data_IF_554340210501
#
_entry.id   IF_554340210501
#
_cell.length_a   1.000
_cell.length_b   1.000
_cell.length_c   1.000
_cell.angle_alpha   90.00
_cell.angle_beta   90.00
_cell.angle_gamma   90.00
#
_symmetry.space_group_name_H-M   'P 1'
#
loop_
_entity.id
_entity.type
_entity.pdbx_description
1 polymer ?
#
# COMPACT_ATOMS: atom_id res chain seq x y z
N UNK A 1 14.02 -24.80 -2.41
CA UNK A 1 13.02 -24.20 -2.17
C UNK A 1 13.51 -22.74 -2.43
N UNK A 2 12.33 -21.77 -3.30
CA UNK A 2 12.49 -20.34 -2.98
C UNK A 2 12.82 -19.59 -1.61
N UNK A 3 13.68 -19.24 -1.24
CA UNK A 3 13.37 -18.38 0.25
C UNK A 3 12.68 -17.06 0.02
N UNK A 4 11.71 -17.07 -0.05
CA UNK A 4 10.70 -16.27 0.21
C UNK A 4 11.12 -15.14 1.74
N UNK A 5 10.85 -13.57 1.01
CA UNK A 5 11.39 -12.60 2.27
C UNK A 5 10.40 -12.19 2.77
N UNK A 6 10.20 -13.05 4.60
CA UNK A 6 8.83 -13.02 4.15
C UNK A 6 8.86 -11.65 6.17
N UNK A 7 7.78 -11.01 5.83
CA UNK A 7 7.98 -9.62 6.54
C UNK A 7 7.17 -10.08 8.42
N UNK A 8 7.79 -9.32 9.40
CA UNK A 8 7.31 -9.54 10.53
C UNK A 8 5.86 -9.23 10.95
N UNK A 9 5.58 -10.15 11.88
CA UNK A 9 4.20 -9.98 12.15
C UNK A 9 4.05 -7.75 12.90
N UNK A 10 2.67 -7.32 12.54
CA UNK A 10 2.69 -6.39 12.95
C UNK A 10 2.06 -6.38 14.74
N UNK A 11 2.53 -4.95 15.13
CA UNK A 11 1.90 -5.08 16.58
C UNK A 11 0.99 -3.38 16.95
N UNK A 12 0.57 -3.12 17.45
CA UNK A 12 -0.25 -1.92 18.22
C UNK A 12 1.17 -1.18 18.00
N UNK A 13 0.67 0.08 17.47
CA UNK A 13 1.18 1.17 17.09
C UNK A 13 2.33 1.00 16.13
N UNK A 14 2.46 0.27 15.53
CA UNK A 14 3.56 0.42 13.98
C UNK A 14 2.44 1.08 12.93
N UNK A 15 3.86 1.75 12.79
CA UNK A 15 3.71 2.77 11.43
C UNK A 15 3.35 2.33 10.66
N UNK A 16 2.40 2.34 9.68
CA UNK A 16 2.18 2.08 8.23
C UNK A 16 1.51 2.68 6.87
N UNK A 17 2.47 2.44 6.05
CA UNK A 17 2.60 3.52 4.67
C UNK A 17 1.32 3.20 4.32
N UNK A 18 0.64 4.65 3.89
CA UNK A 18 -1.14 4.34 2.91
C UNK A 18 -0.31 4.87 1.41
N UNK A 19 -0.20 4.01 0.35
CA UNK A 19 -0.14 4.94 -1.13
C UNK A 19 -1.42 4.29 -1.81
N UNK A 20 -1.19 4.66 -3.19
CA UNK A 20 -2.11 4.64 -4.18
C UNK A 20 -1.64 4.50 -5.44
N UNK A 21 -1.29 2.88 -5.26
CA UNK A 21 -0.27 2.61 -6.70
C UNK A 21 -1.19 3.01 -7.94
N UNK A 22 -2.80 2.39 -7.96
CA UNK A 22 -3.92 2.91 -8.78
C UNK A 22 -4.89 3.85 -9.44
N UNK A 23 -5.46 3.35 -8.64
CA UNK A 23 -6.86 4.82 -8.78
C UNK A 23 -6.87 5.86 -7.27
N UNK A 24 -6.79 7.12 -7.59
CA UNK A 24 -6.77 8.17 -6.58
C UNK A 24 -8.24 8.57 -5.69
N UNK A 25 -8.67 7.36 -5.61
CA UNK A 25 -9.95 7.55 -4.71
C UNK A 25 -9.53 7.76 -3.34
N UNK A 26 -8.77 8.37 -2.77
CA UNK A 26 -9.05 9.08 -1.45
C UNK A 26 -9.16 10.75 -1.86
N UNK A 27 -9.06 11.11 -2.95
CA UNK A 27 -9.16 12.27 -3.59
C UNK A 27 -10.48 12.50 -3.95
N UNK A 28 -11.35 11.36 -4.75
CA UNK A 28 -12.35 11.57 -4.68
C UNK A 28 -13.71 11.71 -3.86
N UNK A 29 -13.32 10.54 -2.88
CA UNK A 29 -14.33 10.10 -1.83
C UNK A 29 -13.39 10.15 -0.24
N UNK A 30 -13.20 11.70 0.02
CA UNK A 30 -12.15 11.83 1.22
C UNK A 30 -12.70 11.37 3.08
N UNK A 31 -14.43 11.00 2.83
CA UNK A 31 -15.23 10.87 3.57
C UNK A 31 -14.57 9.59 3.84
N UNK A 32 -14.97 8.62 3.36
CA UNK A 32 -14.71 7.32 3.03
C UNK A 32 -13.00 6.38 3.32
N UNK A 33 -12.05 7.64 2.45
CA UNK A 33 -11.15 7.23 3.04
C UNK A 33 -10.30 7.90 4.69
N UNK A 34 -11.07 8.94 5.40
CA UNK A 34 -10.91 9.12 6.51
C UNK A 34 -11.29 8.10 7.26
N UNK A 35 -12.64 7.36 6.72
CA UNK A 35 -12.99 6.27 7.79
C UNK A 35 -12.19 5.47 7.78
N UNK A 36 -11.42 4.56 6.91
CA UNK A 36 -10.88 3.80 6.96
C UNK A 36 -9.18 3.75 7.72
N UNK A 37 -8.71 5.32 7.76
CA UNK A 37 -7.49 6.34 8.54
C UNK A 37 -8.20 5.65 10.04
N UNK A 38 -9.76 5.95 10.23
CA UNK A 38 -10.01 5.74 11.93
C UNK A 38 -9.90 4.18 12.13
N UNK A 39 -10.78 4.05 11.30
CA UNK A 39 -10.74 2.25 11.87
C UNK A 39 -9.58 1.40 11.98
N UNK A 40 -8.55 1.83 11.06
CA UNK A 40 -7.58 1.52 11.57
C UNK A 40 -6.41 2.07 12.72
N UNK A 41 -6.33 3.19 12.99
CA UNK A 41 -6.33 3.67 14.61
C UNK A 41 -7.11 3.02 15.52
N UNK A 42 -8.72 2.58 15.49
CA UNK A 42 -9.45 2.80 16.73
C UNK A 42 -9.42 1.18 16.59
N UNK A 43 -8.90 0.44 15.65
CA UNK A 43 -9.50 -0.84 15.36
C UNK A 43 -8.36 -1.84 15.28
N UNK A 44 -7.88 -1.46 14.23
CA UNK A 44 -6.47 -2.21 14.31
C UNK A 44 -5.27 -2.00 14.97
N UNK A 45 -5.58 -0.36 15.75
CA UNK A 45 -4.36 -0.06 16.60
C UNK A 45 -2.94 0.07 16.00
N UNK A 46 -3.09 0.69 14.90
CA UNK A 46 -2.08 1.20 14.00
C UNK A 46 -2.25 2.54 13.38
N UNK A 47 -0.57 2.63 13.41
CA UNK A 47 -0.67 4.63 12.94
C UNK A 47 -0.57 4.74 11.16
N UNK A 48 -1.72 5.11 10.49
CA UNK A 48 -1.33 5.26 9.16
C UNK A 48 -0.34 6.97 9.51
N UNK A 49 0.37 6.36 8.13
CA UNK A 49 0.98 7.66 7.70
C UNK A 49 0.95 7.67 6.02
N UNK A 50 0.24 8.44 5.90
CA UNK A 50 -0.16 8.70 4.05
C UNK A 50 1.20 9.52 3.74
N UNK A 51 1.69 8.72 2.66
CA UNK A 51 2.76 8.87 1.77
C UNK A 51 2.15 10.27 0.54
N UNK A 52 3.26 10.89 -0.07
CA UNK A 52 2.99 12.05 -0.80
C UNK A 52 1.57 11.60 -1.81
N UNK A 53 1.26 10.43 -2.85
CA UNK A 53 0.62 10.18 -4.08
C UNK A 53 -0.96 9.89 -3.15
N UNK A 54 -0.82 9.97 -1.69
CA UNK A 54 -2.17 8.83 -1.22
C UNK A 54 -3.31 9.82 -1.44
N UNK A 55 -3.59 11.32 -1.81
CA UNK A 55 -4.75 12.14 -1.70
C UNK A 55 -4.70 12.64 -3.32
N UNK A 56 -3.52 12.59 -4.09
CA UNK A 56 -3.43 13.20 -5.21
C UNK A 56 -4.69 12.66 -6.53
N UNK A 57 -5.21 13.63 -7.03
CA UNK A 57 -5.90 13.66 -7.80
C UNK A 57 -5.84 12.41 -8.52
N UNK A 58 -6.58 11.64 -9.58
CA UNK A 58 -6.76 10.93 -9.76
C UNK A 58 -5.67 11.16 -11.38
N UNK A 59 -6.25 12.06 -12.13
CA UNK A 59 -5.55 12.59 -12.86
C UNK A 59 -4.32 12.66 -13.21
N UNK A 60 -3.44 13.78 -12.25
CA UNK A 60 -2.64 13.76 -11.42
C UNK A 60 -1.37 12.43 -11.81
N UNK A 61 -2.10 11.28 -10.85
CA UNK A 61 -1.82 9.91 -10.72
C UNK A 61 -1.58 8.94 -12.19
N UNK A 62 -2.81 9.08 -12.96
CA UNK A 62 -2.78 8.58 -14.11
C UNK A 62 -1.23 9.16 -15.23
N UNK A 63 -1.52 10.58 -15.15
CA UNK A 63 -0.09 11.45 -15.97
C UNK A 63 1.53 10.69 -15.78
N UNK A 64 1.84 10.15 -14.28
CA UNK A 64 2.93 9.85 -13.94
C UNK A 64 2.80 8.47 -12.77
N UNK A 65 2.92 7.85 -13.43
CA UNK A 65 3.27 6.44 -12.44
C UNK A 65 4.47 6.54 -12.05
N UNK A 66 5.62 7.07 -12.31
CA UNK A 66 6.67 6.87 -11.52
C UNK A 66 6.50 7.86 -9.86
N UNK A 67 5.57 8.54 -9.57
CA UNK A 67 5.26 9.01 -8.61
C UNK A 67 5.04 8.41 -7.69
N UNK A 68 4.11 6.95 -8.22
CA UNK A 68 3.18 5.95 -7.38
C UNK A 68 3.91 5.27 -6.88
N UNK A 69 5.32 4.74 -7.83
CA UNK A 69 6.20 3.66 -7.57
C UNK A 69 7.30 4.55 -6.44
N UNK A 70 7.20 5.19 -6.76
CA UNK A 70 8.59 6.38 -5.76
C UNK A 70 7.82 6.23 -4.42
N UNK A 71 6.94 6.48 -4.42
CA UNK A 71 5.97 6.29 -3.17
C UNK A 71 5.76 4.72 -2.34
N UNK A 72 6.13 3.92 -3.03
CA UNK A 72 6.20 2.40 -2.90
C UNK A 72 7.60 2.03 -2.03
N UNK A 73 8.78 2.86 -2.75
CA UNK A 73 10.13 2.32 -3.03
C UNK A 73 10.48 3.13 -1.49
N UNK A 74 9.64 4.46 -1.36
CA UNK A 74 10.11 5.21 0.04
C UNK A 74 9.73 4.55 1.08
N UNK A 75 8.41 3.76 0.81
CA UNK A 75 8.11 3.42 2.14
C UNK A 75 8.65 2.15 2.50
N UNK A 76 8.88 1.08 1.18
CA UNK A 76 9.81 0.29 2.07
C UNK A 76 11.11 0.31 2.39
N UNK A 77 11.99 1.52 2.17
CA UNK A 77 13.38 2.20 2.39
C UNK A 77 13.12 2.83 3.89
N UNK A 78 12.40 3.37 3.87
CA UNK A 78 11.65 4.00 5.28
C UNK A 78 11.72 2.81 6.75
N UNK A 79 12.68 2.88 7.54
CA UNK A 79 12.91 1.76 8.37
C UNK A 79 11.78 1.89 9.42
N UNK A 80 10.98 3.16 9.77
CA UNK A 80 9.82 3.87 10.83
C UNK A 80 8.38 2.95 10.09
N UNK A 81 9.18 2.36 8.85
CA UNK A 81 7.45 2.01 8.26
C UNK A 81 7.49 0.53 8.58
N UNK A 82 6.68 -0.15 9.48
CA UNK A 82 6.61 -1.73 9.79
C UNK A 82 5.55 -2.24 8.09
N UNK A 83 4.89 -1.46 7.67
CA UNK A 83 3.79 -1.96 6.73
C UNK A 83 3.35 -0.85 5.48
N UNK A 84 3.08 -1.90 4.74
CA UNK A 84 2.08 -0.72 3.34
C UNK A 84 0.68 -1.23 2.96
N UNK A 85 -0.38 -0.67 3.33
CA UNK A 85 -1.51 -0.72 3.12
C UNK A 85 -2.25 -0.29 1.75
N UNK A 86 -2.81 -0.68 0.67
CA UNK A 86 -2.80 0.26 -0.04
C UNK A 86 -4.43 1.23 0.03
N UNK A 87 -3.99 1.86 -0.37
CA UNK A 87 -5.51 3.16 -0.51
C UNK A 87 -6.96 2.78 -1.01
N UNK A 88 -7.02 2.19 -2.06
CA UNK A 88 -7.85 1.85 -2.87
C UNK A 88 -7.30 0.91 -4.52
N UNK A 89 -8.45 0.10 -5.03
CA UNK A 89 -7.38 -1.00 -6.09
C UNK A 89 -7.77 0.50 -7.43
N UNK A 90 -7.73 -0.27 -8.80
CA UNK A 90 -8.31 0.80 -9.76
C UNK A 90 -8.21 -0.50 -11.25
N UNK A 91 -7.21 0.51 -12.14
CA UNK A 91 -7.13 -0.60 -13.37
C UNK A 91 -5.95 -0.41 -14.26
N UNK A 92 -4.83 0.59 -13.59
CA UNK A 92 -3.36 0.80 -14.33
C UNK A 92 -2.17 0.25 -13.50
N UNK A 93 -2.44 -0.36 -12.27
CA UNK A 93 -1.07 -0.31 -11.53
C UNK A 93 0.05 -1.16 -12.24
N UNK A 94 -0.14 -1.96 -12.85
CA UNK A 94 0.89 -2.44 -14.01
C UNK A 94 1.95 -1.34 -14.78
N UNK A 95 1.39 -0.53 -14.62
CA UNK A 95 2.57 0.84 -15.16
C UNK A 95 3.21 1.51 -14.15
N UNK A 96 3.32 0.68 -12.95
CA UNK A 96 4.02 1.77 -12.00
C UNK A 96 5.72 0.62 -11.92
N UNK A 97 5.28 -1.00 -12.62
CA UNK A 97 6.38 -2.05 -12.62
C UNK A 97 7.95 -1.13 -12.98
N UNK A 98 8.20 -1.07 -14.03
CA UNK A 98 8.93 -0.36 -14.40
C UNK A 98 9.89 0.25 -13.42
N UNK A 99 9.30 0.96 -12.52
CA UNK A 99 9.84 2.31 -11.75
C UNK A 99 10.09 1.68 -9.97
N UNK A 100 9.47 0.47 -10.02
CA UNK A 100 9.92 -0.39 -8.73
C UNK A 100 11.38 -0.78 -8.56
N UNK A 101 12.34 -0.30 -7.42
CA UNK A 101 13.59 -0.33 -7.15
C UNK A 101 13.27 -2.21 -6.13
N UNK A 102 13.14 -3.02 -7.07
CA UNK A 102 13.06 -4.95 -6.36
C UNK A 102 14.11 -4.68 -5.69
N UNK A 103 15.52 -4.75 -5.55
CA UNK A 103 16.61 -4.79 -4.88
C UNK A 103 16.29 -4.24 -3.34
N UNK A 104 16.46 -2.92 -3.42
CA UNK A 104 15.97 -1.64 -2.66
C UNK A 104 14.47 -2.71 -1.71
N UNK A 105 13.53 -2.85 -2.25
CA UNK A 105 12.13 -3.71 -1.55
C UNK A 105 12.50 -4.91 -0.92
N UNK A 106 13.20 -6.19 -1.56
CA UNK A 106 13.55 -7.67 -0.87
C UNK A 106 14.82 -7.22 0.26
N UNK A 107 15.71 -6.15 0.58
CA UNK A 107 16.71 -6.06 1.07
C UNK A 107 15.70 -5.01 2.62
N UNK A 108 14.58 -5.38 2.06
CA UNK A 108 13.73 -4.68 3.53
C UNK A 108 12.15 -4.78 3.04
N UNK A 109 12.15 -6.16 4.01
CA UNK A 109 10.66 -6.67 3.37
C UNK A 109 9.74 -6.38 4.55
N UNK A 110 8.50 -5.50 4.13
CA UNK A 110 7.81 -5.24 4.69
C UNK A 110 6.22 -6.09 4.31
N UNK A 111 5.26 -5.97 5.51
CA UNK A 111 3.79 -6.04 4.85
C UNK A 111 3.73 -5.32 3.54
N UNK A 112 3.25 -5.65 2.65
CA UNK A 112 2.54 -5.03 1.76
C UNK A 112 1.15 -5.81 1.91
N UNK A 113 0.12 -5.10 1.42
CA UNK A 113 -1.58 -5.37 1.91
C UNK A 113 -2.78 -4.79 0.51
N UNK A 114 -3.08 -5.01 -0.43
CA UNK A 114 -4.51 -4.47 -0.81
C UNK A 114 -5.33 -5.54 -1.53
N UNK A 115 -6.08 -5.44 -2.15
CA UNK A 115 -7.23 -6.41 -3.11
C UNK A 115 -7.35 -5.67 -4.63
N UNK A 116 -7.83 -6.37 -5.50
CA UNK A 116 -8.49 -5.67 -6.92
C UNK A 116 -7.05 -6.00 -7.65
N UNK A 117 -6.89 -4.68 -8.56
CA UNK A 117 -5.46 -4.20 -9.72
C UNK A 117 -4.80 -4.24 -8.67
N UNK A 118 -4.63 -3.98 -7.48
CA UNK A 118 -3.26 -4.30 -6.41
C UNK A 118 -2.82 -5.69 -6.44
N UNK A 119 -3.85 -6.34 -7.24
CA UNK A 119 -2.82 -8.05 -7.35
C UNK A 119 -2.15 -7.84 -8.67
N UNK A 120 -1.54 -6.91 -9.31
CA UNK A 120 -0.39 -6.44 -10.12
C UNK A 120 0.72 -6.10 -9.91
N UNK A 121 1.09 -5.82 -8.34
CA UNK A 121 1.69 -5.23 -8.16
C UNK A 121 2.26 -6.46 -6.57
N UNK A 122 1.30 -7.01 -6.29
CA UNK A 122 1.22 -7.96 -5.03
C UNK A 122 2.25 -9.38 -5.98
N UNK A 123 1.37 -9.96 -7.31
CA UNK A 123 1.75 -10.98 -8.00
C UNK A 123 3.25 -10.40 -8.19
N UNK A 124 3.34 -9.56 -8.98
CA UNK A 124 5.16 -8.99 -9.32
C UNK A 124 5.93 -9.12 -7.73
N UNK A 125 5.94 -8.84 -7.25
CA UNK A 125 6.72 -8.40 -5.77
C UNK A 125 6.59 -9.81 -5.38
N UNK A 126 5.83 -11.16 -5.52
CA UNK A 126 5.33 -12.13 -4.51
C UNK A 126 6.58 -12.98 -5.71
N UNK A 127 6.23 -13.11 -7.30
CA UNK A 127 7.48 -13.68 -8.10
C UNK A 127 8.89 -13.00 -8.09
N UNK A 128 8.78 -12.30 -7.47
CA UNK A 128 10.10 -11.53 -6.92
C UNK A 128 10.79 -12.28 -5.72
N UNK A 129 10.23 -12.81 -4.70
CA UNK A 129 10.34 -13.45 -3.82
C UNK A 129 9.68 -12.95 -2.44
N UNK A 130 8.86 -12.16 -2.39
CA UNK A 130 8.17 -11.40 -1.44
C UNK A 130 7.05 -11.89 -0.85
N UNK A 131 6.79 -12.56 0.30
CA UNK A 131 5.42 -13.31 0.62
C UNK A 131 4.33 -11.44 0.95
N UNK A 132 3.32 -11.33 0.04
CA UNK A 132 2.45 -10.39 -0.13
C UNK A 132 1.23 -11.02 0.46
N UNK A 133 0.48 -9.90 1.04
CA UNK A 133 -0.95 -10.20 1.21
C UNK A 133 -2.05 -9.96 0.49
N UNK A 134 -2.85 -10.60 -0.32
CA UNK A 134 -4.27 -10.16 -0.88
C UNK A 134 -5.49 -10.08 0.18
N UNK A 135 -5.85 -8.82 0.30
CA UNK A 135 -6.49 -8.00 1.53
C UNK A 135 -7.45 -7.08 1.26
N UNK A 136 -8.26 -6.73 2.84
CA UNK A 136 -8.64 -5.12 2.51
C UNK A 136 -8.19 -4.04 2.51
N UNK A 137 -8.73 -3.03 1.75
CA UNK A 137 -7.54 -1.96 1.67
C UNK A 137 -8.47 -0.78 2.43
N UNK A 138 -7.68 0.22 2.21
CA UNK A 138 -8.48 1.57 3.19
C UNK A 138 -9.67 1.80 3.20
N UNK A 139 -9.62 2.15 2.25
CA UNK A 139 -11.09 2.70 2.07
C UNK A 139 -12.24 1.12 1.39
N UNK A 140 -11.67 0.20 1.08
CA UNK A 140 -12.64 -0.90 1.15
C UNK A 140 -12.07 -2.48 1.50
N UNK A 141 -12.72 -2.69 3.17
CA UNK A 141 -12.68 -3.32 3.92
C UNK A 141 -12.62 -2.92 5.24
N UNK A 142 -11.00 -1.99 5.10
CA UNK A 142 -10.68 -1.40 6.36
C UNK A 142 -11.90 -0.26 7.06
N UNK A 143 -12.63 0.61 6.21
CA UNK A 143 -13.68 1.69 6.33
C UNK A 143 -14.74 1.10 6.53
N UNK A 144 -15.02 -0.39 6.35
CA UNK A 144 -16.12 -1.00 6.73
C UNK A 144 -16.11 -1.86 8.03
N UNK A 145 -15.11 -2.11 9.00
CA UNK A 145 -14.97 -2.65 10.16
C UNK A 145 -15.31 -1.80 11.63
N UNK A 146 -16.60 -2.47 11.95
CA UNK A 146 -17.24 -2.13 12.61
C UNK A 146 -16.73 -1.46 13.71
N UNK A 147 -16.68 -0.10 14.69
CA UNK A 147 -16.96 0.02 15.81
C UNK A 147 -17.41 -0.03 16.96
#
# INVERSE_FOLDING_TARGET
>A
MSNFKRPRKLQPGDRIAVVSPSWGGPNVFPAIYETGLEAMRSQLKLEPVEFPTARMAPDKLAQDPKLRADDINAAFADESIAGIFVSIGGDDSVRILPYLNTDLILANPKLLMGYSDTTTLLSYLSFQGLVTFHGPTIMAGIAQIES
#
